data_IF_083070771065
#
_entry.id   IF_083070771065
#
_cell.length_a   1.000
_cell.length_b   1.000
_cell.length_c   1.000
_cell.angle_alpha   90.00
_cell.angle_beta   90.00
_cell.angle_gamma   90.00
#
_symmetry.space_group_name_H-M   'P 1'
#
loop_
_entity.id
_entity.type
_entity.pdbx_description
1 polymer ?
#
# COMPACT_ATOMS: atom_id res chain seq x y z
N UNK A 1 -2.04 21.74 -10.19
CA UNK A 1 -2.26 19.98 -10.97
C UNK A 1 -3.30 19.61 -10.10
N UNK A 2 -4.12 19.03 -10.80
CA UNK A 2 -5.17 18.42 -9.42
C UNK A 2 -4.26 16.71 -8.95
N UNK A 3 -5.73 16.35 -8.25
CA UNK A 3 -4.67 15.19 -6.93
C UNK A 3 -4.93 13.94 -8.06
N UNK A 4 -4.40 13.30 -7.79
CA UNK A 4 -4.39 11.57 -8.19
C UNK A 4 -5.41 10.97 -7.45
N UNK A 5 -6.56 10.12 -7.94
CA UNK A 5 -7.68 9.30 -7.34
C UNK A 5 -7.20 7.86 -8.18
N UNK A 6 -8.71 7.17 -7.27
CA UNK A 6 -8.82 5.81 -8.52
C UNK A 6 -9.17 6.35 -9.91
N UNK A 7 -8.57 5.22 -10.32
CA UNK A 7 -9.68 5.53 -12.18
C UNK A 7 -10.87 5.85 -12.37
N UNK A 8 -11.53 4.85 -11.31
CA UNK A 8 -12.88 5.24 -11.75
C UNK A 8 -13.53 6.30 -10.47
N UNK A 9 -12.96 6.88 -10.12
CA UNK A 9 -13.08 7.74 -8.63
C UNK A 9 -14.50 9.17 -9.41
N UNK A 10 -14.43 9.63 -10.38
CA UNK A 10 -15.21 10.16 -10.68
C UNK A 10 -16.59 9.54 -11.42
N UNK A 11 -16.65 8.73 -11.93
CA UNK A 11 -18.21 7.95 -12.20
C UNK A 11 -18.29 7.50 -10.91
N UNK A 12 -17.72 6.82 -9.52
CA UNK A 12 -18.17 6.34 -8.38
C UNK A 12 -19.07 7.50 -8.03
N UNK A 13 -18.13 8.75 -8.03
CA UNK A 13 -18.87 10.04 -7.43
C UNK A 13 -19.96 10.41 -7.88
N UNK A 14 -20.32 10.24 -9.15
CA UNK A 14 -21.47 10.33 -10.02
C UNK A 14 -22.72 9.38 -9.48
N UNK A 15 -22.30 8.41 -9.37
CA UNK A 15 -23.45 7.01 -9.13
C UNK A 15 -23.64 7.38 -7.68
N UNK A 16 -22.76 7.43 -6.76
CA UNK A 16 -23.48 8.10 -5.52
C UNK A 16 -24.74 9.29 -5.63
N UNK A 17 -24.17 10.19 -6.05
CA UNK A 17 -24.79 11.25 -6.41
C UNK A 17 -26.35 10.96 -6.56
N UNK A 18 -26.55 11.00 -8.00
CA UNK A 18 -27.52 10.00 -8.65
C UNK A 18 -28.66 9.66 -7.87
N UNK A 19 -27.47 8.08 -6.92
CA UNK A 19 -28.67 6.90 -6.30
C UNK A 19 -29.10 7.74 -4.77
N UNK A 20 -28.42 8.63 -4.73
CA UNK A 20 -28.55 9.40 -2.96
C UNK A 20 -27.95 8.79 -2.47
N UNK A 21 -26.33 7.85 -2.09
CA UNK A 21 -25.98 7.41 -1.28
C UNK A 21 -25.32 6.15 -1.63
N UNK A 22 -25.33 4.97 -1.19
CA UNK A 22 -24.85 3.66 -1.50
C UNK A 22 -25.50 2.78 -1.69
N UNK A 23 -26.71 2.82 -2.01
CA UNK A 23 -27.44 1.79 -2.05
C UNK A 23 -27.25 0.56 -3.08
N UNK A 24 -26.64 1.29 -3.89
CA UNK A 24 -26.26 -0.22 -4.62
C UNK A 24 -24.89 -0.79 -4.72
N UNK A 25 -23.79 0.06 -4.15
CA UNK A 25 -22.91 -0.49 -3.32
C UNK A 25 -23.01 -0.88 -1.98
N UNK A 26 -23.78 -1.59 -1.24
CA UNK A 26 -24.48 -1.69 0.11
C UNK A 26 -23.80 -3.00 0.46
N UNK A 27 -23.92 -4.47 -0.85
CA UNK A 27 -22.89 -5.84 -0.42
C UNK A 27 -22.04 -5.20 -0.47
N UNK A 28 -20.83 -4.06 -1.23
CA UNK A 28 -19.46 -3.97 -1.46
C UNK A 28 -19.00 -2.87 -0.15
N UNK A 29 -19.88 -2.60 0.47
CA UNK A 29 -19.40 -1.80 1.46
C UNK A 29 -19.58 -1.86 2.98
N UNK A 30 -18.85 -2.59 3.95
CA UNK A 30 -18.73 -2.77 5.22
C UNK A 30 -19.91 -1.58 6.01
N UNK A 31 -20.49 -2.99 6.79
CA UNK A 31 -21.79 -1.38 7.36
C UNK A 31 -21.46 -0.56 8.31
N UNK A 32 -22.22 0.55 7.96
CA UNK A 32 -21.60 1.41 8.81
C UNK A 32 -21.09 2.75 8.55
N UNK A 33 -20.54 2.55 6.95
CA UNK A 33 -19.96 3.58 6.11
C UNK A 33 -20.47 4.72 5.85
N UNK A 34 -19.74 5.62 6.24
CA UNK A 34 -20.25 6.77 5.84
C UNK A 34 -19.70 7.75 4.53
N UNK A 35 -20.03 8.70 4.31
CA UNK A 35 -18.98 9.74 3.01
C UNK A 35 -18.43 9.94 3.51
N UNK A 36 -17.88 10.11 5.05
CA UNK A 36 -16.78 10.81 5.36
C UNK A 36 -15.50 9.92 5.47
N UNK A 37 -15.60 8.40 5.25
CA UNK A 37 -14.84 7.21 5.44
C UNK A 37 -14.55 7.34 4.09
N UNK A 38 -15.05 7.14 3.11
CA UNK A 38 -14.54 7.24 1.96
C UNK A 38 -14.45 8.23 1.29
N UNK A 39 -14.34 9.69 2.05
CA UNK A 39 -13.40 10.57 1.70
C UNK A 39 -12.29 10.69 2.18
N UNK A 40 -12.13 10.04 3.24
CA UNK A 40 -10.84 9.47 3.91
C UNK A 40 -10.03 9.03 3.25
N UNK A 41 -10.47 7.41 2.97
CA UNK A 41 -10.10 6.73 1.65
C UNK A 41 -9.10 7.36 0.51
N UNK A 42 -10.38 8.36 0.13
CA UNK A 42 -9.76 9.40 -1.19
C UNK A 42 -8.79 10.32 -0.96
N UNK A 43 -8.98 10.65 -0.19
CA UNK A 43 -7.46 11.71 0.88
C UNK A 43 -6.17 10.66 0.57
N UNK A 44 -6.54 9.65 1.61
CA UNK A 44 -5.10 8.68 1.91
C UNK A 44 -4.50 7.90 0.49
N UNK A 45 -5.75 7.63 -0.72
CA UNK A 45 -4.46 7.02 -1.92
C UNK A 45 -4.37 8.54 -2.62
N UNK A 46 -5.01 9.57 -2.95
CA UNK A 46 -4.21 10.87 -3.59
C UNK A 46 -3.05 11.17 -2.48
N UNK A 47 -2.94 11.15 -1.56
CA UNK A 47 -1.54 11.40 -0.73
C UNK A 47 -0.63 10.17 -0.93
N UNK A 48 -0.95 9.30 -0.68
CA UNK A 48 0.00 8.26 -1.24
C UNK A 48 0.41 7.72 -2.76
N UNK A 49 -0.34 7.80 -3.55
CA UNK A 49 0.19 8.31 -5.05
C UNK A 49 0.45 10.00 -5.34
N UNK A 50 0.37 10.55 -4.64
CA UNK A 50 0.98 12.77 -4.91
C UNK A 50 2.37 12.86 -4.20
N UNK A 51 2.60 12.02 -3.40
CA UNK A 51 3.59 12.09 -1.90
C UNK A 51 5.22 12.06 -2.93
N UNK A 52 5.76 13.09 -3.10
CA UNK A 52 7.15 13.51 -3.65
C UNK A 52 7.74 14.01 -3.10
N UNK A 53 8.00 13.43 -1.72
CA UNK A 53 9.23 13.72 -0.83
C UNK A 53 8.62 14.30 0.48
N UNK A 54 9.67 14.20 1.20
CA UNK A 54 9.71 15.06 2.57
C UNK A 54 11.52 15.73 2.47
N UNK A 55 11.13 17.16 3.40
CA UNK A 55 12.05 18.21 3.35
C UNK A 55 12.29 18.35 5.41
N UNK A 56 13.62 17.77 4.82
CA UNK A 56 13.81 17.39 6.64
C UNK A 56 15.08 18.37 6.97
N UNK A 57 15.13 19.51 7.74
CA UNK A 57 15.85 20.59 7.67
C UNK A 57 17.61 20.00 8.26
N UNK A 58 18.66 20.20 8.05
CA UNK A 58 19.81 19.67 8.56
C UNK A 58 20.44 18.40 8.11
N UNK A 59 19.24 17.57 7.09
CA UNK A 59 19.66 16.49 6.67
C UNK A 59 20.48 15.96 4.95
N UNK A 60 21.23 15.37 5.15
CA UNK A 60 21.95 14.80 3.94
C UNK A 60 20.97 14.39 3.20
N UNK A 61 21.17 14.65 1.20
CA UNK A 61 20.70 13.86 0.44
C UNK A 61 19.72 12.32 1.12
N UNK A 62 20.97 11.62 1.19
CA UNK A 62 20.40 10.38 1.52
C UNK A 62 19.75 9.78 3.08
N UNK A 63 20.06 10.81 3.47
CA UNK A 63 19.02 10.88 4.83
C UNK A 63 17.43 11.03 4.87
N UNK A 64 17.43 12.35 3.46
CA UNK A 64 16.45 12.17 3.12
C UNK A 64 15.45 11.17 2.42
N UNK A 65 15.98 10.96 1.58
CA UNK A 65 15.30 9.75 0.78
C UNK A 65 14.77 8.76 1.49
N UNK A 66 15.42 7.97 2.50
CA UNK A 66 15.34 7.22 3.34
C UNK A 66 14.04 7.62 4.03
N UNK A 67 14.17 8.28 4.39
CA UNK A 67 12.63 8.93 5.37
C UNK A 67 11.76 9.27 4.52
N UNK A 68 11.83 9.69 3.00
CA UNK A 68 11.18 9.62 2.00
C UNK A 68 10.42 8.47 2.00
N UNK A 69 11.32 7.09 1.68
CA UNK A 69 11.02 5.97 1.84
C UNK A 69 9.84 5.27 2.67
N UNK A 70 10.25 5.40 3.78
CA UNK A 70 9.53 5.43 4.83
C UNK A 70 8.52 5.92 5.41
N UNK A 71 7.77 7.23 4.86
CA UNK A 71 6.77 7.63 4.84
C UNK A 71 6.28 7.73 3.56
N UNK A 72 6.53 6.80 2.38
CA UNK A 72 5.67 6.55 1.50
C UNK A 72 5.25 5.21 1.64
N UNK A 73 5.98 4.03 2.38
CA UNK A 73 5.63 3.04 2.73
C UNK A 73 4.26 3.17 4.37
N UNK A 74 4.16 4.35 4.90
CA UNK A 74 3.13 4.47 6.06
C UNK A 74 2.41 5.28 5.00
N UNK A 75 2.19 6.10 4.14
CA UNK A 75 1.20 6.75 3.57
C UNK A 75 0.37 5.31 2.45
N UNK A 76 1.26 4.53 1.85
CA UNK A 76 0.62 3.35 1.07
C UNK A 76 -0.13 2.44 1.82
N UNK A 77 0.20 2.43 3.23
CA UNK A 77 -0.02 1.72 4.04
C UNK A 77 -1.67 1.98 4.59
N UNK A 78 -1.43 3.37 5.30
CA UNK A 78 -2.48 3.92 5.15
C UNK A 78 -3.73 3.94 3.87
N UNK A 79 -3.28 3.71 2.66
CA UNK A 79 -4.21 4.31 1.59
C UNK A 79 -5.04 2.46 1.62
N UNK A 80 -4.16 1.49 1.37
CA UNK A 80 -4.75 -0.15 1.86
C UNK A 80 -5.20 -0.31 3.05
N UNK A 81 -5.00 0.19 4.31
CA UNK A 81 -6.00 0.01 5.25
C UNK A 81 -7.22 0.53 5.13
N UNK A 82 -7.30 1.94 4.45
CA UNK A 82 -8.67 2.38 4.62
C UNK A 82 -9.47 1.88 3.56
N UNK A 83 -9.14 1.29 2.43
CA UNK A 83 -9.35 0.73 1.79
C UNK A 83 -10.25 -0.47 2.18
N UNK A 84 -9.23 -1.24 2.86
CA UNK A 84 -9.75 -2.86 3.36
C UNK A 84 -11.04 -2.62 4.03
N UNK A 85 -10.91 -1.34 5.40
CA UNK A 85 -11.84 -0.97 6.05
C UNK A 85 -13.23 -0.21 5.75
N UNK A 86 -13.03 -0.28 4.02
CA UNK A 86 -14.71 0.25 3.66
C UNK A 86 -15.18 -1.02 2.62
N UNK A 87 -14.31 -1.45 1.44
CA UNK A 87 -14.72 -2.27 0.52
C UNK A 87 -14.78 -3.36 0.92
N UNK A 88 -13.59 -4.41 1.48
CA UNK A 88 -13.56 -5.65 1.56
C UNK A 88 -15.00 -6.14 2.23
N UNK A 89 -16.00 -6.62 2.02
CA UNK A 89 -17.21 -7.39 2.94
C UNK A 89 -16.65 -8.54 2.70
N UNK A 90 -17.36 -9.01 4.01
CA UNK A 90 -16.20 -10.73 4.80
C UNK A 90 -15.24 -11.02 5.09
N UNK A 91 -14.08 -10.30 4.40
CA UNK A 91 -12.35 -10.24 5.06
C UNK A 91 -12.41 -10.11 6.45
N UNK A 92 -11.35 -10.19 7.24
CA UNK A 92 -11.45 -10.15 8.58
C UNK A 92 -9.93 -9.88 8.78
N UNK A 93 -8.97 -9.74 7.73
CA UNK A 93 -7.40 -9.49 7.73
C UNK A 93 -7.18 -8.69 6.63
N UNK A 94 -6.58 -7.59 6.45
CA UNK A 94 -6.35 -6.81 5.37
C UNK A 94 -4.80 -7.67 4.57
N UNK A 95 -4.37 -8.54 5.10
CA UNK A 95 -3.33 -8.86 4.65
C UNK A 95 -4.09 -9.76 3.29
N UNK A 96 -4.98 -10.51 3.32
CA UNK A 96 -5.40 -10.96 2.82
C UNK A 96 -6.77 -10.47 1.68
N UNK A 97 -6.56 -9.27 2.06
CA UNK A 97 -7.22 -8.14 0.53
C UNK A 97 -7.69 -8.20 -0.60
N UNK A 98 -6.07 -8.40 -0.87
CA UNK A 98 -5.88 -8.90 -2.12
C UNK A 98 -4.84 -10.09 -2.35
N UNK A 99 -5.36 -11.35 -3.30
CA UNK A 99 -4.42 -11.78 -4.15
C UNK A 99 -2.96 -11.59 -4.66
N UNK A 100 -2.21 -12.25 -5.11
CA UNK A 100 -0.79 -11.77 -4.98
C UNK A 100 -0.56 -13.73 -6.22
N UNK A 101 -1.12 -13.44 -7.50
CA UNK A 101 -0.79 -14.78 -8.08
C UNK A 101 0.73 -14.91 -8.28
N UNK A 102 1.16 -16.20 -8.74
CA UNK A 102 2.46 -16.91 -9.04
C UNK A 102 3.17 -15.65 -9.68
N UNK A 103 2.66 -15.42 -10.94
CA UNK A 103 3.58 -14.49 -11.95
C UNK A 103 3.66 -13.07 -10.80
N UNK A 104 2.40 -12.81 -10.16
CA UNK A 104 2.79 -11.78 -9.84
C UNK A 104 4.01 -11.64 -8.98
N UNK A 105 3.83 -12.68 -7.81
CA UNK A 105 5.12 -12.63 -6.63
C UNK A 105 6.38 -13.04 -6.97
N UNK A 106 6.12 -13.40 -8.19
CA UNK A 106 7.71 -13.77 -8.88
C UNK A 106 8.75 -12.65 -9.37
N UNK A 107 7.03 -11.59 -10.41
CA UNK A 107 8.16 -10.52 -10.67
C UNK A 107 8.71 -9.50 -9.82
N UNK A 108 7.56 -9.22 -8.47
CA UNK A 108 7.59 -8.46 -7.37
C UNK A 108 9.55 -9.36 -6.57
N UNK A 109 9.52 -10.47 -7.09
CA UNK A 109 10.96 -10.80 -6.25
C UNK A 109 11.86 -10.40 -7.20
N UNK A 110 11.49 -10.58 -8.20
CA UNK A 110 12.99 -10.35 -9.29
C UNK A 110 13.40 -8.77 -9.32
N UNK A 111 12.04 -7.99 -8.85
CA UNK A 111 12.30 -6.63 -8.77
C UNK A 111 13.42 -6.43 -7.78
N UNK A 112 13.03 -7.09 -6.61
CA UNK A 112 13.47 -7.05 -5.79
C UNK A 112 14.32 -7.16 -5.42
N UNK A 113 15.15 -8.58 -6.09
CA UNK A 113 16.75 -9.21 -6.29
C UNK A 113 17.26 -8.15 -6.90
N UNK A 114 16.96 -8.05 -8.18
CA UNK A 114 17.68 -6.73 -9.14
C UNK A 114 18.26 -5.72 -7.85
N UNK A 115 17.91 -5.26 -7.01
CA UNK A 115 18.27 -4.62 -6.08
C UNK A 115 19.92 -4.38 -5.17
N UNK A 116 19.84 -6.22 -5.52
CA UNK A 116 20.91 -6.63 -4.59
C UNK A 116 21.23 -7.08 -3.03
N UNK A 117 22.19 -6.67 -2.65
CA UNK A 117 22.19 -7.54 -1.51
C UNK A 117 21.71 -6.41 -0.43
N UNK A 118 21.80 -5.39 -0.51
CA UNK A 118 20.54 -4.14 -0.22
C UNK A 118 19.32 -4.76 0.37
N UNK A 119 18.73 -5.38 -0.51
CA UNK A 119 17.17 -5.91 0.12
C UNK A 119 17.48 -7.00 0.84
N UNK A 120 18.40 -7.85 0.73
CA UNK A 120 18.23 -9.07 1.85
C UNK A 120 19.25 -8.54 3.51
N UNK A 121 19.68 -7.20 3.23
CA UNK A 121 20.27 -7.27 4.48
C UNK A 121 19.24 -5.94 5.19
N UNK A 122 18.34 -5.07 4.43
CA UNK A 122 17.16 -4.18 5.09
C UNK A 122 15.86 -5.47 5.56
N UNK A 123 15.38 -6.66 5.18
CA UNK A 123 14.55 -7.52 5.58
C UNK A 123 15.06 -8.23 6.66
N UNK A 124 16.54 -8.38 6.78
CA UNK A 124 16.74 -9.09 7.91
C UNK A 124 16.70 -8.43 9.09
N UNK A 125 17.16 -6.93 8.94
CA UNK A 125 16.48 -6.29 10.32
C UNK A 125 15.50 -5.86 10.17
N UNK A 126 14.26 -5.55 9.31
CA UNK A 126 12.84 -5.53 9.44
C UNK A 126 12.68 -6.91 10.39
N UNK A 127 13.02 -8.47 10.24
CA UNK A 127 12.52 -9.30 10.29
C UNK A 127 12.58 -9.58 12.09
N UNK A 128 14.11 -9.05 12.24
CA UNK A 128 14.56 -8.70 13.96
C UNK A 128 14.16 -8.18 14.41
N UNK A 129 13.41 -6.96 14.17
CA UNK A 129 12.39 -5.76 15.16
C UNK A 129 10.82 -5.84 15.03
N UNK A 130 10.44 -6.92 14.19
CA UNK A 130 8.86 -7.22 14.08
C UNK A 130 8.03 -8.36 14.94
N UNK A 131 7.27 -8.36 15.03
CA UNK A 131 6.13 -9.49 15.89
C UNK A 131 6.49 -10.95 14.80
N UNK A 132 6.14 -11.48 15.44
CA UNK A 132 6.01 -12.82 15.20
C UNK A 132 6.21 -13.09 13.35
N UNK A 133 4.76 -12.69 13.46
CA UNK A 133 3.75 -12.99 12.17
C UNK A 133 4.50 -11.83 10.93
N UNK A 134 4.77 -10.88 10.84
CA UNK A 134 5.43 -10.40 10.04
C UNK A 134 7.04 -10.98 10.11
N UNK A 135 7.59 -11.02 11.22
CA UNK A 135 8.93 -12.00 11.13
C UNK A 135 8.69 -13.37 9.91
N UNK A 136 7.67 -14.02 10.46
CA UNK A 136 7.56 -15.19 9.22
C UNK A 136 7.64 -14.72 7.61
N UNK A 137 6.72 -14.13 7.33
CA UNK A 137 6.77 -13.68 6.18
C UNK A 137 8.29 -13.11 5.67
N UNK A 138 8.80 -12.40 6.15
CA UNK A 138 10.08 -11.82 5.88
C UNK A 138 11.06 -12.43 5.58
N UNK A 139 10.98 -13.80 6.72
CA UNK A 139 11.99 -14.54 6.22
C UNK A 139 11.16 -15.73 5.77
N UNK A 140 10.75 -15.91 5.11
CA UNK A 140 9.96 -16.54 3.92
C UNK A 140 10.58 -16.16 2.64
N UNK A 141 10.21 -14.85 2.54
CA UNK A 141 11.04 -13.72 1.54
C UNK A 141 12.72 -14.05 1.37
N UNK A 142 13.02 -13.74 2.31
CA UNK A 142 15.20 -13.84 2.21
C UNK A 142 15.51 -15.08 2.09
N UNK A 143 14.90 -16.38 2.72
CA UNK A 143 14.41 -17.88 2.11
C UNK A 143 14.26 -18.19 0.87
N UNK A 144 13.62 -17.26 -0.17
CA UNK A 144 13.41 -18.13 -1.44
C UNK A 144 12.00 -18.59 -1.51
N UNK A 145 11.26 -18.17 0.10
CA UNK A 145 10.29 -19.33 -0.02
C UNK A 145 8.32 -18.52 -0.60
N UNK A 146 7.47 -19.03 -0.73
CA UNK A 146 6.42 -18.25 -0.60
C UNK A 146 6.17 -16.65 0.22
N UNK A 147 5.76 -15.50 -0.08
CA UNK A 147 5.63 -14.65 0.42
C UNK A 147 3.99 -13.56 0.20
N UNK A 148 3.80 -12.87 1.06
CA UNK A 148 3.16 -11.65 0.51
C UNK A 148 3.43 -10.54 0.41
N UNK A 149 3.55 -9.77 -0.34
CA UNK A 149 3.64 -8.34 -0.63
C UNK A 149 2.83 -7.32 0.55
N UNK A 150 1.39 -7.48 0.53
CA UNK A 150 1.43 -6.40 1.64
C UNK A 150 1.89 -6.83 3.17
N UNK A 151 2.35 -8.07 3.15
CA UNK A 151 2.99 -8.39 4.81
C UNK A 151 4.15 -7.64 4.76
N UNK A 152 5.36 -7.35 3.69
CA UNK A 152 6.47 -6.77 3.68
C UNK A 152 5.96 -5.39 3.71
N UNK A 153 5.12 -4.61 2.86
CA UNK A 153 4.98 -3.37 2.99
C UNK A 153 4.84 -2.86 5.05
N UNK A 154 4.13 -3.95 5.03
CA UNK A 154 3.35 -3.85 6.68
C UNK A 154 4.13 -3.99 7.44
N UNK A 155 5.68 -4.84 7.24
CA UNK A 155 6.47 -4.98 8.10
C UNK A 155 7.29 -3.68 8.33
N UNK A 156 7.67 -3.48 7.13
CA UNK A 156 8.62 -1.36 7.19
C UNK A 156 7.49 -0.60 7.89
N UNK A 157 6.45 -0.58 7.71
CA UNK A 157 5.54 0.61 8.67
C UNK A 157 5.17 0.28 9.67
N UNK A 158 5.66 -1.48 10.29
CA UNK A 158 5.45 -1.88 11.74
C UNK A 158 6.96 -1.12 12.70
N UNK A 159 8.06 -1.71 11.67
CA UNK A 159 9.13 -1.19 12.55
C UNK A 159 9.45 -0.16 12.31
N UNK A 160 9.32 0.80 11.82
CA UNK A 160 9.19 2.17 11.11
C UNK A 160 8.38 3.18 12.25
N UNK A 161 6.67 2.43 12.36
CA UNK A 161 5.95 2.73 13.25
C UNK A 161 6.23 2.79 14.89
N UNK A 162 7.11 2.06 15.24
CA UNK A 162 7.65 1.80 16.70
C UNK A 162 8.97 2.53 16.86
N UNK A 163 9.90 3.04 15.83
CA UNK A 163 11.08 4.00 16.13
C UNK A 163 12.56 3.11 16.27
N UNK A 164 12.39 1.75 15.63
CA UNK A 164 13.37 0.94 15.39
C UNK A 164 14.22 1.04 13.88
N UNK A 165 13.16 1.35 12.90
CA UNK A 165 13.78 1.59 11.40
C UNK A 165 13.75 3.58 11.24
N UNK A 166 15.19 3.53 11.07
CA UNK A 166 15.55 4.55 10.61
C UNK A 166 15.71 4.94 9.14
N UNK A 167 16.09 6.31 9.11
CA UNK A 167 16.76 6.09 7.33
C UNK A 167 17.96 5.77 6.69
N UNK A 168 18.92 5.48 7.89
CA UNK A 168 20.08 4.76 7.31
C UNK A 168 20.46 3.78 8.35
N UNK A 169 20.20 2.59 8.19
CA UNK A 169 20.46 1.16 9.24
C UNK A 169 21.14 0.09 8.20
N UNK A 170 22.18 -0.45 9.11
CA UNK A 170 22.90 -1.67 8.58
C UNK A 170 23.46 -1.32 7.77
N UNK A 171 24.18 0.22 7.20
CA UNK A 171 24.72 -0.14 5.99
C UNK A 171 24.12 -0.22 4.53
N UNK A 172 22.58 -0.38 4.82
CA UNK A 172 21.64 -0.68 3.51
C UNK A 172 21.97 1.18 3.25
N UNK A 173 22.05 1.13 1.82
CA UNK A 173 21.74 2.32 0.83
C UNK A 173 20.44 2.87 1.05
N UNK A 174 20.36 4.21 1.31
CA UNK A 174 19.01 5.06 1.24
C UNK A 174 18.05 4.77 -0.08
N UNK A 175 18.68 4.78 -0.94
CA UNK A 175 18.41 4.53 -2.15
C UNK A 175 17.37 3.11 -2.30
N UNK A 176 18.30 2.19 -2.22
CA UNK A 176 18.27 1.03 -2.15
C UNK A 176 16.32 0.71 -1.21
N UNK A 177 16.41 1.06 -0.09
CA UNK A 177 15.04 1.33 0.80
C UNK A 177 14.34 2.08 -0.36
N UNK A 178 14.39 3.34 -0.77
CA UNK A 178 13.30 4.02 -1.84
C UNK A 178 12.89 2.97 -3.09
N UNK A 179 13.63 1.96 -3.54
CA UNK A 179 13.58 1.33 -4.40
C UNK A 179 12.83 0.03 -4.30
N UNK A 180 12.19 -0.23 -3.02
CA UNK A 180 12.39 -1.31 -2.80
C UNK A 180 10.35 -0.59 -1.58
N UNK A 181 10.51 0.10 -1.47
CA UNK A 181 9.46 0.45 -1.17
C UNK A 181 8.47 0.87 -2.44
N UNK A 182 9.07 1.59 -3.17
CA UNK A 182 8.47 2.32 -4.88
C UNK A 182 8.04 0.88 -5.38
N UNK A 183 8.58 -0.32 -5.15
CA UNK A 183 8.37 -1.19 -6.28
C UNK A 183 6.63 -2.03 -5.44
N UNK A 184 6.84 -1.86 -3.91
CA UNK A 184 5.68 -2.22 -3.13
C UNK A 184 4.32 -1.55 -2.93
N UNK A 185 4.84 0.24 -3.34
CA UNK A 185 3.65 0.50 -3.76
C UNK A 185 3.18 0.62 -5.20
N UNK A 186 3.86 0.41 -5.80
CA UNK A 186 3.53 0.38 -6.93
C UNK A 186 2.65 -0.88 -7.13
N UNK A 187 3.23 -1.65 -6.57
CA UNK A 187 1.94 -3.11 -7.09
C UNK A 187 0.82 -3.14 -5.81
N UNK A 188 0.89 -2.43 -4.82
CA UNK A 188 -0.25 -2.23 -4.10
C UNK A 188 -1.43 -1.75 -4.33
N UNK A 189 -0.73 -0.04 -4.73
CA UNK A 189 -1.63 0.54 -5.30
C UNK A 189 -2.60 0.29 -7.04
N UNK A 190 -2.11 -0.23 -7.58
CA UNK A 190 -2.21 -0.92 -8.81
C UNK A 190 -3.46 -2.11 -8.25
N UNK A 191 -3.46 -2.68 -7.32
CA UNK A 191 -4.19 -3.69 -6.47
C UNK A 191 -5.44 -3.14 -6.48
N UNK A 192 -5.45 -1.86 -5.06
CA UNK A 192 -6.42 -1.04 -4.94
C UNK A 192 -7.22 -0.50 -6.10
N UNK A 193 -7.13 -0.06 -6.85
CA UNK A 193 -7.50 0.89 -8.28
C UNK A 193 -8.11 -0.38 -9.24
N UNK A 194 -7.39 -1.59 -9.09
CA UNK A 194 -7.85 -2.57 -9.82
C UNK A 194 -9.56 -2.76 -9.75
N UNK A 195 -8.93 -3.11 -8.12
CA UNK A 195 -10.46 -3.72 -7.15
C UNK A 195 -11.46 -2.81 -7.20
N UNK A 196 -10.72 -1.28 -7.03
CA UNK A 196 -11.84 -0.14 -6.94
C UNK A 196 -12.85 -0.04 -8.12
N UNK A 197 -11.56 -0.36 -9.57
CA UNK A 197 -12.47 -0.14 -10.93
C UNK A 197 -13.58 -0.98 -10.87
N UNK A 198 -12.94 -2.19 -10.40
CA UNK A 198 -14.22 -3.23 -10.74
C UNK A 198 -15.00 -3.58 -10.00
N UNK A 199 -15.22 -2.59 -8.79
CA UNK A 199 -16.06 -2.52 -8.20
C UNK A 199 -17.19 -1.25 -8.84
N UNK A 200 -17.02 -0.12 -9.44
CA UNK A 200 -17.48 0.70 -10.07
C UNK A 200 -18.13 0.36 -11.38
N UNK A 201 -17.28 -0.65 -12.10
CA UNK A 201 -17.87 -1.50 -13.36
C UNK A 201 -18.74 -1.89 -13.16
N UNK A 202 -19.16 -2.72 -12.03
CA UNK A 202 -20.01 -3.25 -11.77
C UNK A 202 -21.54 -2.90 -11.60
N UNK A 203 -21.55 -1.74 -11.80
CA UNK A 203 -22.94 -0.58 -11.57
C UNK A 203 -23.68 -1.22 -12.63
N UNK A 204 -25.03 -1.32 -12.81
CA UNK A 204 -25.53 -1.74 -14.24
C UNK A 204 -25.91 -0.77 -15.32
N UNK A 205 -25.80 0.74 -14.29
CA UNK A 205 -25.52 1.78 -15.91
C UNK A 205 -23.85 2.68 -15.69
N UNK A 206 -23.33 1.30 -15.40
CA UNK A 206 -21.88 2.03 -16.01
C UNK A 206 -21.71 2.63 -17.25
N UNK A 207 -22.59 2.36 -18.20
CA UNK A 207 -22.11 3.32 -19.51
C UNK A 207 -22.50 4.28 -19.35
N UNK A 208 -23.79 5.02 -18.73
CA UNK A 208 -24.38 5.87 -19.22
C UNK A 208 -24.05 6.81 -17.70
N UNK A 209 -22.68 6.56 -16.76
CA UNK A 209 -22.37 7.26 -15.36
C UNK A 209 -21.25 7.92 -15.87
#
# INVERSE_FOLDING_TARGET
MARTYPSEWSKFCKTIKTNNGFSYYASNIKAKILLGDINRFAARYSVAEDFNGVDIMNSTRETRLGYEALMRALLTWSALETYFNIFPVGLTDVYTCFSFGTKEKHDIRSKLNAIGNDTIKFYTFISSNCNTRHEANTNAFITNNDFNPIMLLSAIRHVFGHGDLSANINNVNPESINKIVNILKKEIMTKIDSSFSLLVQSHPDYSTV
#
